data_IF_148955832690
#
_entry.id   IF_148955832690
#
_cell.length_a   1.000
_cell.length_b   1.000
_cell.length_c   1.000
_cell.angle_alpha   90.00
_cell.angle_beta   90.00
_cell.angle_gamma   90.00
#
_symmetry.space_group_name_H-M   'P 1'
#
loop_
_entity.id
_entity.type
_entity.pdbx_description
1 polymer ?
#
# COMPACT_ATOMS: atom_id res chain seq x y z
N UNK A 1 9.33 13.62 17.99
CA UNK A 1 8.28 13.26 18.77
C UNK A 1 7.49 13.60 17.40
N UNK A 2 7.33 15.11 17.43
CA UNK A 2 5.87 15.39 16.20
C UNK A 2 5.73 14.69 14.92
N UNK A 3 7.02 14.47 14.11
CA UNK A 3 6.68 13.95 12.73
C UNK A 3 6.43 12.29 12.96
N UNK A 4 6.43 11.84 14.49
CA UNK A 4 6.35 10.48 14.01
C UNK A 4 4.53 10.30 14.13
N UNK A 5 3.96 11.19 14.92
CA UNK A 5 2.61 11.27 15.25
C UNK A 5 1.68 11.81 13.80
N UNK A 6 2.40 12.40 12.84
CA UNK A 6 1.59 12.82 11.87
C UNK A 6 1.85 11.43 10.65
N UNK A 7 2.41 10.43 10.81
CA UNK A 7 3.11 9.45 10.01
C UNK A 7 1.95 8.22 10.37
N UNK A 8 1.06 8.42 11.58
CA UNK A 8 0.60 7.35 11.75
C UNK A 8 -0.32 8.23 11.45
N UNK A 9 -0.87 8.81 12.13
CA UNK A 9 -2.45 9.39 11.08
C UNK A 9 -2.83 9.70 9.61
N UNK A 10 -1.53 9.94 9.37
CA UNK A 10 -1.85 9.34 7.98
C UNK A 10 -2.16 7.94 7.40
N UNK A 11 -1.53 7.18 8.24
CA UNK A 11 -1.93 5.82 7.97
C UNK A 11 -2.82 5.07 8.46
N UNK A 12 -3.68 5.44 9.24
CA UNK A 12 -4.76 5.23 10.27
C UNK A 12 -6.30 5.70 8.60
N UNK A 13 -5.92 6.77 8.46
CA UNK A 13 -6.88 7.55 7.93
C UNK A 13 -6.96 7.00 6.35
N UNK A 14 -5.59 6.22 5.83
CA UNK A 14 -5.81 5.99 4.37
C UNK A 14 -6.37 4.40 4.81
N UNK A 15 -6.34 3.53 5.74
CA UNK A 15 -6.99 2.37 6.34
C UNK A 15 -8.56 2.16 6.46
N UNK A 16 -8.65 3.67 6.93
CA UNK A 16 -10.49 4.06 7.10
C UNK A 16 -11.23 3.68 5.60
N UNK A 17 -10.66 4.30 4.31
CA UNK A 17 -11.05 5.15 3.75
C UNK A 17 -10.89 4.19 2.36
N UNK A 18 -10.06 3.18 2.95
CA UNK A 18 -9.84 1.78 1.52
C UNK A 18 -10.98 0.96 2.33
N UNK A 19 -11.70 0.97 3.53
CA UNK A 19 -12.41 0.08 3.87
C UNK A 19 -13.98 0.37 3.49
N UNK A 20 -14.51 1.77 3.68
CA UNK A 20 -15.67 2.49 2.92
C UNK A 20 -15.75 1.66 1.53
N UNK A 21 -14.78 1.15 0.81
CA UNK A 21 -14.61 1.10 -0.88
C UNK A 21 -15.30 -0.39 -1.26
N UNK A 22 -15.56 -0.93 -0.05
CA UNK A 22 -15.95 -2.48 -0.63
C UNK A 22 -17.14 -3.28 -0.13
N UNK A 23 -18.14 -1.78 0.92
CA UNK A 23 -19.22 -2.62 1.09
C UNK A 23 -20.34 -1.78 0.94
N UNK A 24 -21.06 -1.41 0.00
CA UNK A 24 -21.73 -0.21 -0.30
C UNK A 24 -23.53 -0.66 0.39
N UNK A 25 -23.64 -1.57 1.35
CA UNK A 25 -25.13 -2.05 1.27
C UNK A 25 -25.57 -2.07 2.61
N UNK A 26 -24.96 -1.23 3.49
CA UNK A 26 -25.68 -1.12 5.11
C UNK A 26 -25.66 0.01 6.14
N UNK A 27 -26.32 0.99 5.38
CA UNK A 27 -27.09 2.08 5.70
C UNK A 27 -28.07 2.60 5.26
N UNK A 28 -29.13 2.10 6.06
CA UNK A 28 -30.36 2.49 5.55
C UNK A 28 -30.91 2.66 7.39
N UNK A 29 -31.62 4.23 7.48
CA UNK A 29 -32.49 4.28 8.37
C UNK A 29 -32.13 3.96 10.33
N UNK A 30 -31.86 5.06 10.79
CA UNK A 30 -31.62 5.82 11.99
C UNK A 30 -32.13 7.43 12.05
N UNK A 31 -33.21 8.30 12.71
CA UNK A 31 -33.75 9.05 12.49
C UNK A 31 -32.71 10.17 13.30
N UNK A 32 -32.00 11.30 13.08
CA UNK A 32 -31.67 12.07 14.17
C UNK A 32 -32.02 13.00 14.61
N UNK A 33 -32.48 13.03 16.08
CA UNK A 33 -33.36 14.04 16.62
C UNK A 33 -32.66 14.54 17.53
N UNK A 34 -32.68 16.54 17.11
CA UNK A 34 -31.92 17.45 17.75
C UNK A 34 -32.86 17.88 18.72
N UNK A 35 -31.76 18.04 19.34
CA UNK A 35 -31.68 18.66 20.59
C UNK A 35 -30.32 19.43 21.40
N UNK A 36 -29.77 20.74 21.24
CA UNK A 36 -30.05 21.24 21.71
C UNK A 36 -29.03 22.04 23.20
N UNK A 37 -27.75 23.06 22.61
CA UNK A 37 -26.86 23.59 23.13
C UNK A 37 -27.76 24.04 24.93
N UNK A 38 -27.04 24.23 25.68
CA UNK A 38 -27.24 25.06 26.52
C UNK A 38 -26.11 25.05 27.30
N UNK A 39 -25.51 26.41 27.12
CA UNK A 39 -24.63 27.47 28.06
C UNK A 39 -24.60 26.43 29.90
N UNK A 40 -23.71 26.65 30.35
CA UNK A 40 -23.70 27.02 31.48
C UNK A 40 -22.19 28.49 32.47
N UNK A 41 -23.45 29.33 32.54
CA UNK A 41 -22.82 30.31 33.21
C UNK A 41 -22.24 30.11 34.82
N UNK A 42 -21.11 30.68 35.20
CA UNK A 42 -20.85 31.29 36.42
C UNK A 42 -22.31 31.63 37.59
N UNK A 43 -22.19 30.99 38.59
CA UNK A 43 -22.48 31.96 39.76
C UNK A 43 -21.84 31.68 41.36
N UNK A 44 -21.42 32.67 41.31
CA UNK A 44 -20.75 33.27 42.59
C UNK A 44 -22.04 33.61 43.51
N UNK A 45 -21.82 33.13 44.83
CA UNK A 45 -22.45 33.56 45.67
C UNK A 45 -22.38 32.92 47.52
N UNK A 46 -21.23 33.38 48.20
CA UNK A 46 -21.86 33.98 49.45
C UNK A 46 -23.07 33.97 49.81
N UNK A 47 -22.61 33.79 51.33
CA UNK A 47 -23.02 33.76 52.56
C UNK A 47 -22.01 33.17 53.86
N UNK A 48 -21.31 33.93 54.49
CA UNK A 48 -21.42 35.00 55.81
C UNK A 48 -22.08 34.30 56.97
N UNK A 49 -21.52 34.55 58.38
CA UNK A 49 -21.17 34.60 59.33
C UNK A 49 -22.87 33.56 60.19
N UNK A 50 -22.30 33.23 61.07
CA UNK A 50 -22.49 34.26 62.71
C UNK A 50 -22.20 33.04 63.89
N UNK A 51 -21.01 33.86 64.80
CA UNK A 51 -21.14 33.71 66.40
C UNK A 51 -21.86 32.54 67.10
N UNK A 52 -21.48 32.02 68.25
CA UNK A 52 -21.10 33.10 69.12
C UNK A 52 -20.14 32.20 70.51
N UNK A 53 -19.40 33.06 71.24
CA UNK A 53 -19.09 33.15 72.12
C UNK A 53 -19.40 31.98 73.72
N UNK A 54 -18.59 31.37 74.49
CA UNK A 54 -18.48 32.10 76.10
C UNK A 54 -17.43 30.99 76.69
N UNK A 55 -16.24 31.76 77.09
CA UNK A 55 -16.06 31.16 78.63
C UNK A 55 -16.08 30.30 79.64
N UNK A 56 -15.30 30.07 80.19
CA UNK A 56 -14.27 30.94 81.28
C UNK A 56 -13.42 29.41 81.95
N UNK A 57 -12.61 30.43 82.17
CA UNK A 57 -11.25 29.83 83.58
C UNK A 57 -11.72 29.15 84.59
N UNK A 58 -10.47 28.29 84.98
CA UNK A 58 -9.75 28.50 86.24
C UNK A 58 -9.12 27.01 87.05
N UNK A 59 -7.90 28.40 86.83
CA UNK A 59 -6.47 28.15 87.81
C UNK A 59 -6.09 26.87 88.55
N UNK A 60 -5.43 26.37 88.63
CA UNK A 60 -4.72 25.85 89.95
C UNK A 60 -3.22 25.46 89.88
N UNK A 61 -1.96 26.00 90.16
CA UNK A 61 -1.16 26.02 90.44
C UNK A 61 -0.61 24.12 90.91
N UNK A 62 0.98 24.25 90.47
CA UNK A 62 1.35 22.92 91.24
C UNK A 62 2.88 23.28 90.33
N UNK A 63 3.92 23.55 90.98
CA UNK A 63 5.24 23.57 91.08
C UNK A 63 5.63 22.30 91.48
N UNK A 64 6.30 21.66 90.62
CA UNK A 64 7.24 20.72 91.08
C UNK A 64 8.49 21.15 90.15
N UNK A 65 9.46 21.65 90.87
CA UNK A 65 11.36 21.78 90.00
C UNK A 65 11.58 20.16 89.69
N UNK A 66 11.73 20.10 88.15
CA UNK A 66 12.17 18.61 87.92
C UNK A 66 13.78 19.21 86.84
N UNK A 67 14.79 19.17 87.65
CA UNK A 67 16.11 19.09 86.76
C UNK A 67 16.17 19.23 84.98
N UNK A 68 16.44 19.86 84.75
CA UNK A 68 16.54 20.29 83.08
C UNK A 68 18.13 19.97 82.73
N UNK A 69 18.25 18.12 82.82
CA UNK A 69 19.29 17.74 81.81
C UNK A 69 19.31 18.27 80.44
N UNK A 70 19.75 19.31 79.84
CA UNK A 70 20.19 19.71 78.62
C UNK A 70 21.03 18.52 78.06
N UNK A 71 20.69 17.62 77.58
CA UNK A 71 21.18 16.57 76.18
C UNK A 71 21.37 17.62 75.62
N UNK A 72 23.05 17.75 75.02
CA UNK A 72 23.25 18.94 73.97
C UNK A 72 22.77 17.91 72.53
N UNK A 73 21.44 18.77 71.86
CA UNK A 73 20.99 18.45 70.77
C UNK A 73 21.95 18.04 70.11
N UNK A 74 22.43 17.09 69.30
CA UNK A 74 23.04 16.32 68.30
C UNK A 74 22.60 16.07 67.00
N UNK A 75 22.79 17.44 66.32
CA UNK A 75 22.05 17.06 65.06
C UNK A 75 22.59 15.57 63.99
N UNK A 76 21.54 14.63 63.67
CA UNK A 76 21.73 13.91 62.89
C UNK A 76 20.97 13.95 61.60
N UNK A 77 22.32 13.87 60.57
CA UNK A 77 22.46 13.87 58.95
C UNK A 77 21.13 12.63 58.51
N UNK A 78 21.28 11.76 59.25
CA UNK A 78 20.48 10.93 58.02
C UNK A 78 18.84 11.29 58.82
N UNK A 79 18.60 12.30 59.66
CA UNK A 79 17.37 12.57 59.51
C UNK A 79 17.04 13.77 58.42
N UNK A 80 18.08 14.02 57.86
CA UNK A 80 17.59 15.81 57.23
C UNK A 80 16.77 15.48 56.26
N UNK A 81 15.49 15.50 55.94
CA UNK A 81 14.43 16.27 55.09
C UNK A 81 13.22 14.70 55.33
N UNK A 82 13.51 14.42 56.32
CA UNK A 82 12.93 13.51 57.29
C UNK A 82 11.48 14.44 58.32
N UNK A 83 10.54 14.83 57.89
CA UNK A 83 9.86 15.51 58.76
C UNK A 83 8.74 14.85 59.73
N UNK A 84 8.20 13.92 58.91
CA UNK A 84 7.03 12.90 59.58
C UNK A 84 8.15 11.91 60.68
N UNK A 85 9.12 11.58 60.61
CA UNK A 85 9.64 10.55 61.32
C UNK A 85 9.48 9.11 60.92
N UNK A 86 9.47 8.94 59.55
CA UNK A 86 9.05 7.33 59.47
C UNK A 86 10.59 6.59 58.78
N UNK A 87 11.12 7.65 58.88
CA UNK A 87 13.11 7.41 58.39
C UNK A 87 13.04 6.84 57.22
N UNK A 88 12.17 7.77 56.24
CA UNK A 88 12.53 8.10 54.51
C UNK A 88 11.81 9.37 54.05
N UNK A 89 12.49 10.26 52.96
CA UNK A 89 12.90 11.34 52.92
C UNK A 89 11.20 11.04 51.65
N UNK A 90 10.49 11.25 51.47
CA UNK A 90 8.90 10.69 50.75
C UNK A 90 8.26 12.43 50.49
N UNK A 91 7.25 12.04 48.97
CA UNK A 91 6.37 13.09 49.26
C UNK A 91 5.77 13.46 50.08
N UNK A 92 5.40 13.04 51.31
CA UNK A 92 4.82 12.74 52.30
C UNK A 92 5.38 14.34 53.12
N UNK A 93 7.14 13.81 53.25
CA UNK A 93 7.51 14.72 53.92
C UNK A 93 7.47 16.26 53.40
N UNK A 94 7.66 16.66 51.89
CA UNK A 94 7.63 17.56 50.70
C UNK A 94 6.26 18.11 51.15
N UNK A 95 5.11 17.58 50.90
CA UNK A 95 3.86 18.09 51.55
C UNK A 95 3.91 18.87 52.96
N UNK A 96 4.28 18.12 53.74
CA UNK A 96 4.66 18.71 55.23
C UNK A 96 5.34 20.21 55.40
N UNK A 97 6.44 19.89 54.75
CA UNK A 97 7.00 21.02 54.14
C UNK A 97 6.20 22.73 53.81
N UNK A 98 5.50 22.07 52.48
CA UNK A 98 4.64 22.86 51.71
C UNK A 98 3.91 23.62 52.76
N UNK A 99 2.71 22.75 53.40
CA UNK A 99 1.89 23.07 54.53
C UNK A 99 2.36 24.08 55.64
N UNK A 100 3.89 23.79 55.90
CA UNK A 100 4.34 24.82 56.98
C UNK A 100 5.23 26.23 56.52
N UNK A 101 6.05 26.39 54.81
CA UNK A 101 5.96 27.35 54.19
C UNK A 101 4.92 28.28 54.32
N UNK A 102 3.77 27.43 53.45
CA UNK A 102 2.40 28.32 53.46
C UNK A 102 1.48 28.68 54.63
N UNK A 103 2.02 28.67 55.95
CA UNK A 103 1.69 28.77 57.41
C UNK A 103 0.38 27.89 57.78
N UNK A 104 0.01 26.28 57.15
CA UNK A 104 -0.82 26.17 57.42
C UNK A 104 -0.70 24.92 58.04
N UNK A 105 0.47 24.75 58.42
CA UNK A 105 0.94 23.68 59.40
C UNK A 105 2.34 24.47 60.45
N UNK A 106 2.26 23.84 61.57
CA UNK A 106 3.83 24.23 62.03
C UNK A 106 4.60 22.37 62.73
N UNK A 107 5.82 23.13 62.50
CA UNK A 107 6.90 21.77 63.04
C UNK A 107 7.62 22.09 64.21
N UNK A 108 7.63 21.31 65.44
CA UNK A 108 8.30 21.09 66.28
C UNK A 108 9.76 21.76 66.09
N UNK A 109 10.74 22.51 66.87
CA UNK A 109 11.87 23.46 66.38
C UNK A 109 13.27 21.96 66.72
N UNK A 110 12.61 20.88 67.16
CA UNK A 110 13.81 19.68 66.95
C UNK A 110 13.77 19.17 65.60
N UNK A 111 12.30 19.44 64.74
CA UNK A 111 12.08 18.55 63.78
C UNK A 111 12.42 19.32 62.50
N UNK A 112 11.85 20.83 62.99
CA UNK A 112 12.35 21.79 62.03
C UNK A 112 13.70 22.00 61.08
N UNK A 113 14.64 22.24 61.72
CA UNK A 113 16.00 21.69 61.43
C UNK A 113 16.08 20.60 60.43
N UNK A 114 15.76 19.58 60.36
CA UNK A 114 15.70 18.65 59.30
C UNK A 114 15.04 18.81 58.12
N UNK A 115 14.08 19.86 58.20
CA UNK A 115 13.61 20.22 56.91
C UNK A 115 14.16 21.51 56.08
N UNK A 116 14.70 21.98 56.84
CA UNK A 116 15.72 23.64 56.39
C UNK A 116 17.00 23.37 55.84
N UNK A 117 16.76 22.65 54.28
CA UNK A 117 18.00 22.47 53.48
C UNK A 117 18.90 23.23 53.02
N UNK A 118 18.77 24.67 53.19
CA UNK A 118 19.81 25.76 52.76
C UNK A 118 19.94 26.03 54.25
N UNK A 119 19.63 25.86 55.46
CA UNK A 119 19.94 26.27 56.80
C UNK A 119 19.77 27.68 56.79
N UNK A 120 18.71 28.04 56.74
CA UNK A 120 18.67 29.88 56.63
C UNK A 120 17.48 30.33 57.57
N UNK A 121 17.18 29.24 58.65
CA UNK A 121 16.32 29.16 59.94
C UNK A 121 14.60 29.70 59.37
N UNK A 122 14.15 29.24 58.35
CA UNK A 122 12.93 29.02 57.57
C UNK A 122 12.60 27.62 56.95
N UNK A 123 11.76 27.66 56.76
CA UNK A 123 10.90 26.52 56.18
C UNK A 123 10.28 27.24 55.00
N UNK A 124 11.12 26.99 53.76
CA UNK A 124 10.07 27.33 52.80
C UNK A 124 9.89 26.47 51.57
N UNK A 125 8.99 27.21 50.21
CA UNK A 125 8.54 26.31 49.17
C UNK A 125 9.70 26.04 48.70
N UNK A 126 11.66 26.41 48.72
CA UNK A 126 12.16 25.75 48.14
C UNK A 126 12.98 24.75 49.00
N UNK A 127 12.50 24.31 50.47
CA UNK A 127 12.83 23.10 50.72
C UNK A 127 11.80 22.31 50.56
N UNK A 128 10.62 22.52 50.53
CA UNK A 128 9.88 21.10 50.37
C UNK A 128 9.94 20.79 49.01
N UNK A 129 10.43 21.85 47.94
CA UNK A 129 10.57 21.20 46.36
C UNK A 129 11.89 20.62 46.59
N UNK A 130 13.25 20.55 47.39
CA UNK A 130 14.06 19.72 47.64
C UNK A 130 13.52 18.48 48.40
N UNK A 131 13.09 18.52 49.34
CA UNK A 131 12.76 17.34 49.73
C UNK A 131 11.83 16.53 48.25
N UNK A 132 10.87 16.56 47.98
CA UNK A 132 10.05 16.19 46.60
C UNK A 132 10.98 15.75 46.00
N UNK A 133 12.17 16.39 45.51
CA UNK A 133 13.20 16.17 44.58
C UNK A 133 14.27 14.95 45.11
N UNK A 134 14.23 14.85 46.48
CA UNK A 134 14.76 13.68 47.01
C UNK A 134 14.31 12.34 46.91
N UNK A 135 13.12 12.66 46.93
CA UNK A 135 12.32 11.74 47.49
C UNK A 135 11.54 11.38 46.02
N UNK A 136 11.52 11.61 44.92
CA UNK A 136 12.15 11.33 43.44
C UNK A 136 13.53 10.74 42.62
N UNK A 137 14.18 10.75 43.87
CA UNK A 137 15.32 10.23 43.12
C UNK A 137 16.52 11.32 42.60
N UNK A 138 15.73 12.49 42.26
CA UNK A 138 16.98 13.36 41.51
C UNK A 138 17.65 14.21 41.85
N UNK A 139 17.95 14.24 43.82
CA UNK A 139 18.62 15.02 44.13
C UNK A 139 19.01 13.73 45.48
N UNK A 140 20.02 14.18 46.33
CA UNK A 140 20.12 12.80 47.40
C UNK A 140 20.82 13.77 48.71
N UNK A 141 20.28 13.65 50.03
CA UNK A 141 20.59 14.37 50.98
C UNK A 141 22.06 14.86 50.90
N UNK A 142 23.23 13.51 50.84
CA UNK A 142 24.67 14.02 51.07
C UNK A 142 24.91 14.91 50.18
N UNK A 143 24.16 15.04 48.87
CA UNK A 143 24.57 16.54 47.91
C UNK A 143 24.43 17.05 48.19
N UNK A 144 23.36 17.40 49.06
CA UNK A 144 22.32 18.49 49.21
C UNK A 144 23.71 19.47 50.40
N UNK A 145 23.93 18.00 51.75
CA UNK A 145 24.54 18.66 52.86
C UNK A 145 26.29 19.01 52.01
N UNK A 146 26.82 18.03 51.30
CA UNK A 146 28.36 18.03 51.30
C UNK A 146 28.92 18.05 49.38
N UNK A 147 27.53 18.33 49.10
CA UNK A 147 27.98 18.10 47.33
C UNK A 147 28.07 17.48 46.44
N UNK A 148 28.40 17.18 45.39
CA UNK A 148 28.05 16.47 44.57
C UNK A 148 29.58 15.85 44.19
N UNK A 149 29.68 14.31 44.63
CA UNK A 149 30.73 13.37 44.50
C UNK A 149 30.50 13.24 43.01
N UNK A 150 31.21 14.02 42.11
CA UNK A 150 31.25 13.39 40.47
C UNK A 150 32.70 12.70 40.31
N UNK A 151 31.91 11.86 39.11
CA UNK A 151 32.91 11.10 38.62
C UNK A 151 33.08 11.05 37.04
N UNK A 152 33.64 11.46 35.77
CA UNK A 152 33.97 11.47 34.59
C UNK A 152 32.56 10.53 33.42
N UNK A 153 32.19 10.80 33.32
CA UNK A 153 31.59 10.07 32.05
C UNK A 153 31.67 10.18 30.69
N UNK A 154 32.10 9.09 29.66
CA UNK A 154 32.07 9.44 28.37
C UNK A 154 30.89 9.26 27.36
N UNK A 155 30.65 9.98 26.85
CA UNK A 155 29.44 9.81 25.49
C UNK A 155 29.98 9.69 24.30
N UNK A 156 29.92 8.69 24.07
CA UNK A 156 30.20 8.70 22.59
C UNK A 156 29.42 9.33 21.27
N UNK A 157 30.27 10.06 20.52
CA UNK A 157 29.91 10.61 19.31
C UNK A 157 28.10 9.30 18.52
N UNK A 158 27.30 9.95 18.29
CA UNK A 158 26.77 9.18 17.21
C UNK A 158 26.92 9.78 16.09
N UNK A 159 26.01 9.12 14.68
CA UNK A 159 26.13 10.18 13.74
C UNK A 159 25.67 11.74 13.36
N UNK A 160 24.80 11.71 14.18
CA UNK A 160 24.26 13.52 14.47
C UNK A 160 25.01 14.07 15.70
N UNK A 161 25.38 13.51 16.59
CA UNK A 161 25.62 14.10 17.66
C UNK A 161 27.21 14.14 18.02
N UNK A 162 27.41 15.07 18.53
CA UNK A 162 28.78 14.98 19.00
C UNK A 162 29.17 14.39 20.89
N UNK A 163 29.80 13.76 20.89
CA UNK A 163 30.45 12.68 21.50
C UNK A 163 31.39 14.12 22.82
N UNK A 164 31.27 13.37 24.20
CA UNK A 164 31.96 14.44 25.52
C UNK A 164 31.98 13.43 26.39
N UNK A 165 32.34 14.38 27.43
CA UNK A 165 32.89 14.10 28.55
C UNK A 165 32.36 14.99 29.62
N UNK A 166 31.65 14.68 30.30
CA UNK A 166 30.75 14.80 31.89
C UNK A 166 31.33 14.62 33.31
N UNK A 167 31.12 15.37 33.90
CA UNK A 167 30.55 15.15 35.58
C UNK A 167 29.76 14.59 35.91
N UNK A 168 28.95 13.55 36.21
CA UNK A 168 28.15 12.77 36.58
C UNK A 168 28.21 12.56 38.12
N UNK A 169 27.31 12.88 38.71
CA UNK A 169 26.98 12.60 40.18
C UNK A 169 26.94 11.30 40.63
N UNK A 170 27.58 10.27 41.42
CA UNK A 170 27.35 9.17 41.61
C UNK A 170 26.18 8.73 42.60
N UNK A 171 25.74 9.66 43.03
CA UNK A 171 24.37 9.44 44.30
C UNK A 171 23.14 10.02 43.85
N UNK A 172 22.98 11.39 42.65
CA UNK A 172 21.63 11.60 42.10
C UNK A 172 21.96 12.29 40.68
N UNK A 173 20.72 12.58 40.10
CA UNK A 173 20.79 12.66 38.89
C UNK A 173 22.08 13.78 38.38
N UNK A 174 22.64 14.68 39.30
CA UNK A 174 23.45 15.56 38.97
C UNK A 174 24.35 15.47 37.71
N UNK A 175 24.56 16.28 36.74
CA UNK A 175 25.48 16.52 35.63
C UNK A 175 25.85 17.94 35.15
N UNK A 176 27.57 17.87 35.48
CA UNK A 176 28.00 18.82 34.94
C UNK A 176 27.25 19.60 33.38
N UNK A 177 27.18 21.19 33.57
CA UNK A 177 27.18 22.21 31.99
C UNK A 177 27.99 21.84 31.33
N UNK A 178 29.72 21.90 31.72
CA UNK A 178 30.88 21.52 31.30
C UNK A 178 30.87 20.58 30.73
N UNK A 179 31.00 20.44 29.48
CA UNK A 179 31.50 19.58 28.24
C UNK A 179 33.19 19.59 27.97
N UNK A 180 33.99 18.84 28.66
CA UNK A 180 35.12 18.64 28.02
C UNK A 180 35.38 17.23 26.51
N UNK A 181 36.54 17.11 26.15
CA UNK A 181 36.93 15.92 25.21
C UNK A 181 35.84 15.40 24.34
N UNK A 182 35.48 17.24 23.51
CA UNK A 182 34.71 17.57 22.81
C UNK A 182 34.44 16.48 21.29
N UNK A 183 34.02 15.35 20.91
CA UNK A 183 34.46 14.60 19.97
C UNK A 183 33.34 14.93 18.57
N UNK A 184 33.72 15.30 17.06
CA UNK A 184 33.06 15.55 16.40
C UNK A 184 31.46 14.69 15.87
N UNK A 185 30.57 14.45 15.70
CA UNK A 185 29.67 13.66 14.84
C UNK A 185 30.31 12.80 13.97
N UNK A 186 30.06 11.45 14.15
CA UNK A 186 31.00 10.63 12.94
C UNK A 186 30.00 10.39 11.97
N UNK A 187 29.39 11.27 11.31
CA UNK A 187 28.66 11.30 10.45
C UNK A 187 27.74 10.03 10.04
N UNK A 188 27.09 10.04 8.87
CA UNK A 188 26.38 8.93 8.48
C UNK A 188 27.75 7.73 7.52
N UNK A 189 27.20 6.62 7.85
CA UNK A 189 28.20 5.45 6.87
C UNK A 189 27.08 5.35 6.30
N UNK A 190 27.07 5.58 5.12
CA UNK A 190 25.53 4.98 3.71
C UNK A 190 26.40 4.00 3.47
N UNK A 191 25.63 3.01 2.89
CA UNK A 191 25.14 1.84 2.50
C UNK A 191 24.42 1.97 1.11
N UNK A 192 24.25 1.37 0.13
CA UNK A 192 23.54 1.16 -0.57
C UNK A 192 23.04 -0.34 -1.29
N UNK A 193 21.80 -0.51 -1.09
CA UNK A 193 21.33 -1.89 -1.57
C UNK A 193 19.93 -1.69 -2.53
N UNK A 194 19.75 -2.02 -3.53
CA UNK A 194 18.76 -2.35 -4.59
C UNK A 194 17.81 -3.42 -4.42
N UNK A 195 16.79 -3.82 -4.47
CA UNK A 195 16.32 -5.09 -4.20
C UNK A 195 15.46 -5.15 -5.69
N UNK A 196 15.35 -6.42 -5.88
CA UNK A 196 14.73 -6.66 -7.65
C UNK A 196 13.36 -6.05 -7.33
N UNK A 197 12.53 -6.26 -8.69
CA UNK A 197 11.20 -5.78 -8.98
C UNK A 197 10.76 -7.70 -8.46
N UNK A 198 9.75 -7.43 -8.00
CA UNK A 198 8.94 -8.54 -8.61
C UNK A 198 7.49 -8.54 -9.23
N UNK A 199 6.75 -9.47 -9.22
CA UNK A 199 5.22 -9.21 -10.15
C UNK A 199 4.36 -8.11 -9.32
N UNK A 200 4.51 -8.10 -8.06
CA UNK A 200 3.03 -7.24 -7.40
C UNK A 200 4.33 -5.97 -6.40
N UNK A 201 5.63 -6.41 -6.68
CA UNK A 201 6.10 -4.78 -5.53
C UNK A 201 7.22 -4.58 -6.40
N UNK A 202 7.43 -3.37 -6.28
CA UNK A 202 8.90 -2.67 -6.85
C UNK A 202 10.33 -2.72 -6.42
N UNK A 203 10.89 -3.03 -7.01
CA UNK A 203 12.24 -2.84 -6.68
C UNK A 203 12.58 -1.94 -6.35
N UNK A 204 13.13 -1.11 -5.21
CA UNK A 204 13.81 -0.28 -4.20
C UNK A 204 15.40 -0.23 -4.19
N UNK A 205 15.73 1.02 -4.72
CA UNK A 205 17.13 1.56 -4.30
C UNK A 205 16.79 2.12 -2.76
N UNK A 206 17.84 1.84 -2.16
CA UNK A 206 18.15 2.51 -0.47
C UNK A 206 19.44 2.96 -0.33
N UNK A 207 19.63 3.86 -0.12
CA UNK A 207 21.12 4.72 0.52
C UNK A 207 20.89 4.93 2.26
N UNK A 208 21.35 3.62 2.85
CA UNK A 208 20.81 3.93 4.18
C UNK A 208 21.93 3.84 5.26
N UNK A 209 22.26 4.52 6.26
CA UNK A 209 23.77 4.03 7.57
C UNK A 209 23.22 3.17 7.90
N UNK A 210 24.43 2.02 8.35
CA UNK A 210 24.58 0.78 8.95
C UNK A 210 24.80 1.17 9.74
N UNK A 211 24.87 2.70 10.46
CA UNK A 211 24.89 2.18 12.16
C UNK A 211 23.93 3.04 12.90
N UNK A 212 23.01 4.00 12.33
CA UNK A 212 21.69 4.47 12.51
C UNK A 212 20.30 4.06 11.69
N UNK A 213 20.51 3.49 10.92
CA UNK A 213 19.61 3.44 9.75
C UNK A 213 19.08 4.16 9.46
N UNK A 214 19.81 5.74 9.25
CA UNK A 214 19.19 6.52 8.55
C UNK A 214 19.26 6.45 7.23
N UNK A 215 18.12 6.81 6.43
CA UNK A 215 17.50 6.43 5.02
C UNK A 215 18.04 7.75 4.59
N UNK A 216 18.79 7.92 3.68
CA UNK A 216 19.65 9.46 3.12
C UNK A 216 18.84 9.70 1.61
N UNK A 217 18.42 8.07 0.95
CA UNK A 217 17.98 8.13 -0.30
C UNK A 217 16.96 6.61 -0.53
N UNK A 218 16.23 7.07 -0.85
CA UNK A 218 15.27 5.77 -1.43
C UNK A 218 14.36 6.10 -2.60
N UNK A 219 14.83 5.63 -3.63
CA UNK A 219 13.58 5.53 -4.85
C UNK A 219 13.43 4.59 -5.71
N UNK A 220 12.30 4.30 -6.54
CA UNK A 220 11.70 3.03 -7.45
C UNK A 220 12.98 2.84 -8.48
N UNK A 221 13.99 1.73 -8.04
CA UNK A 221 14.57 1.50 -9.37
C UNK A 221 14.15 0.68 -10.67
N UNK A 222 13.24 -0.55 -10.18
CA UNK A 222 12.55 -1.25 -10.94
C UNK A 222 10.95 -1.07 -10.84
N UNK A 223 10.15 -0.88 -11.58
CA UNK A 223 8.93 -1.16 -11.77
C UNK A 223 8.25 -2.29 -11.68
N UNK A 224 7.42 -3.02 -10.64
CA UNK A 224 6.65 -4.33 -10.65
C UNK A 224 6.05 -4.74 -11.99
N UNK A 225 6.48 -5.66 -11.86
CA UNK A 225 6.66 -6.34 -13.63
C UNK A 225 4.74 -6.99 -13.98
N UNK A 226 4.05 -7.09 -13.22
CA UNK A 226 3.08 -7.91 -13.57
C UNK A 226 3.08 -9.17 -13.28
N UNK A 227 1.89 -9.95 -13.46
CA UNK A 227 2.10 -11.30 -13.83
C UNK A 227 1.92 -12.03 -14.63
N UNK A 228 2.85 -12.48 -15.19
CA UNK A 228 3.13 -13.24 -16.64
C UNK A 228 2.30 -14.40 -16.36
N UNK A 229 0.87 -14.46 -16.76
CA UNK A 229 0.48 -15.77 -16.81
C UNK A 229 0.51 -16.83 -17.62
N UNK A 230 0.94 -17.84 -17.67
CA UNK A 230 0.11 -19.10 -18.22
C UNK A 230 -1.14 -19.24 -18.77
N UNK A 231 -1.42 -20.33 -19.94
CA UNK A 231 -2.98 -20.41 -20.20
C UNK A 231 -4.04 -20.52 -19.24
N UNK A 232 -5.05 -20.75 -19.44
CA UNK A 232 -6.49 -20.95 -19.10
C UNK A 232 -6.01 -22.91 -18.59
N UNK A 233 -6.05 -23.09 -17.75
CA UNK A 233 -7.08 -24.69 -17.12
C UNK A 233 -7.94 -24.95 -17.03
N UNK A 234 -8.73 -25.24 -18.56
CA UNK A 234 -10.30 -25.48 -17.75
C UNK A 234 -10.63 -27.14 -17.01
N UNK A 235 -11.64 -26.74 -15.71
CA UNK A 235 -12.14 -27.53 -14.74
C UNK A 235 -13.53 -27.50 -14.92
N UNK A 236 -14.51 -28.08 -14.24
CA UNK A 236 -15.99 -28.09 -14.68
C UNK A 236 -16.51 -26.73 -14.52
N UNK A 237 -16.37 -26.10 -13.11
CA UNK A 237 -17.34 -24.99 -12.97
C UNK A 237 -15.73 -24.18 -12.73
N UNK A 238 -14.48 -24.20 -12.46
CA UNK A 238 -13.83 -23.01 -12.80
C UNK A 238 -12.44 -23.11 -13.46
N UNK A 239 -12.01 -22.03 -13.86
CA UNK A 239 -10.59 -22.05 -14.30
C UNK A 239 -9.76 -22.07 -13.52
N UNK A 240 -8.35 -21.70 -14.31
CA UNK A 240 -7.42 -21.49 -13.45
C UNK A 240 -6.30 -21.24 -14.24
N UNK A 241 -4.83 -20.40 -13.70
CA UNK A 241 -3.78 -20.14 -14.29
C UNK A 241 -3.25 -19.42 -13.48
N UNK A 242 -1.82 -19.85 -14.02
CA UNK A 242 -0.42 -19.67 -12.87
C UNK A 242 0.52 -19.11 -13.66
N UNK A 243 0.81 -17.58 -12.45
CA UNK A 243 1.95 -17.32 -13.26
C UNK A 243 3.66 -17.95 -13.37
N UNK A 244 3.86 -17.67 -14.43
CA UNK A 244 5.38 -18.20 -14.91
C UNK A 244 6.23 -17.76 -13.97
N UNK A 245 6.35 -16.67 -13.25
CA UNK A 245 7.49 -16.08 -12.66
C UNK A 245 7.13 -16.63 -11.11
N UNK A 246 5.87 -15.68 -10.64
CA UNK A 246 6.20 -16.19 -9.12
C UNK A 246 5.32 -17.39 -8.52
N UNK A 247 4.66 -17.76 -9.63
CA UNK A 247 3.76 -18.98 -9.65
C UNK A 247 2.34 -19.22 -9.16
N UNK A 248 1.88 -17.43 -8.52
CA UNK A 248 0.64 -17.19 -8.06
C UNK A 248 -0.10 -17.79 -9.04
N UNK A 249 -2.02 -18.01 -8.62
CA UNK A 249 -2.68 -18.87 -8.72
C UNK A 249 -3.86 -18.39 -9.12
N UNK A 250 -4.28 -17.61 -10.03
CA UNK A 250 -5.45 -17.18 -10.44
C UNK A 250 -6.71 -17.78 -10.93
N UNK A 251 -8.09 -17.79 -10.07
CA UNK A 251 -8.92 -19.00 -10.24
C UNK A 251 -10.17 -18.03 -10.97
N UNK A 252 -10.92 -18.31 -11.62
CA UNK A 252 -12.06 -17.52 -12.28
C UNK A 252 -13.07 -18.53 -12.45
N UNK A 253 -14.13 -18.02 -12.82
CA UNK A 253 -15.89 -19.07 -12.98
C UNK A 253 -15.42 -19.91 -14.62
N UNK A 254 -15.82 -21.29 -14.82
CA UNK A 254 -15.39 -21.53 -16.05
C UNK A 254 -16.82 -21.60 -16.72
N UNK A 255 -17.04 -19.70 -17.70
CA UNK A 255 -18.23 -19.97 -18.30
C UNK A 255 -17.94 -19.99 -19.30
N UNK A 256 -19.22 -20.23 -20.09
CA UNK A 256 -19.20 -20.50 -21.98
C UNK A 256 -19.06 -19.21 -22.77
N UNK A 257 -17.83 -19.15 -23.21
CA UNK A 257 -17.10 -17.98 -23.89
C UNK A 257 -17.13 -17.97 -25.25
N UNK A 258 -17.58 -16.79 -26.01
CA UNK A 258 -17.15 -16.63 -27.04
C UNK A 258 -16.08 -15.65 -27.69
N UNK A 259 -15.47 -15.70 -28.45
CA UNK A 259 -14.35 -15.22 -28.99
C UNK A 259 -15.02 -14.77 -30.32
N UNK A 260 -15.21 -13.36 -30.63
CA UNK A 260 -15.57 -12.79 -31.69
C UNK A 260 -14.03 -12.52 -32.67
N UNK A 261 -13.77 -12.51 -33.66
CA UNK A 261 -12.48 -12.69 -34.25
C UNK A 261 -12.84 -12.28 -35.99
N UNK A 262 -12.30 -11.09 -36.22
CA UNK A 262 -12.18 -10.66 -37.57
C UNK A 262 -10.91 -10.49 -38.19
N UNK A 263 -10.91 -11.25 -38.84
CA UNK A 263 -9.64 -11.19 -39.92
C UNK A 263 -9.92 -10.60 -41.26
N UNK A 264 -8.88 -9.83 -42.38
CA UNK A 264 -8.66 -9.19 -43.18
C UNK A 264 -8.80 -7.97 -43.19
N UNK A 265 -9.47 -7.04 -41.80
CA UNK A 265 -9.47 -5.71 -41.76
C UNK A 265 -8.30 -4.76 -41.57
N UNK A 266 -8.28 -3.58 -41.33
CA UNK A 266 -9.74 -2.48 -41.62
C UNK A 266 -9.95 -2.29 -42.46
N UNK A 267 -11.11 -2.04 -42.88
CA UNK A 267 -11.78 -2.21 -44.52
C UNK A 267 -13.28 -0.99 -43.42
N UNK A 268 -13.74 -0.81 -45.01
CA UNK A 268 -15.35 0.09 -44.89
C UNK A 268 -16.18 -0.13 -43.77
N UNK A 269 -16.34 -1.03 -43.25
CA UNK A 269 -17.38 -1.34 -42.33
C UNK A 269 -16.58 -1.87 -40.76
N UNK A 270 -14.93 -1.66 -40.77
CA UNK A 270 -15.00 -1.93 -39.70
C UNK A 270 -15.36 -0.99 -38.77
N UNK A 271 -15.29 0.69 -38.60
CA UNK A 271 -15.73 1.61 -37.80
C UNK A 271 -17.23 1.24 -37.19
N UNK A 272 -18.03 0.73 -38.19
CA UNK A 272 -19.85 0.47 -38.11
C UNK A 272 -19.62 -0.61 -37.19
N UNK A 273 -18.74 -1.99 -37.61
CA UNK A 273 -18.81 -3.24 -36.60
C UNK A 273 -17.98 -2.59 -34.86
N UNK A 274 -17.40 -1.62 -34.79
CA UNK A 274 -17.09 -0.90 -33.65
C UNK A 274 -17.96 -0.63 -32.68
N UNK A 275 -18.80 0.44 -33.26
CA UNK A 275 -19.93 1.16 -32.94
C UNK A 275 -21.14 -0.20 -31.85
N UNK A 276 -21.13 -1.09 -33.06
CA UNK A 276 -22.05 -2.53 -32.23
C UNK A 276 -21.42 -3.27 -31.38
N UNK A 277 -19.85 -3.32 -31.43
CA UNK A 277 -19.20 -3.49 -29.87
C UNK A 277 -19.41 -2.66 -28.66
N UNK A 278 -19.25 -1.73 -28.97
CA UNK A 278 -19.25 -0.41 -28.11
C UNK A 278 -20.73 -0.46 -27.43
N UNK A 279 -21.71 -0.50 -28.34
CA UNK A 279 -23.49 -0.18 -28.20
C UNK A 279 -23.68 -1.73 -27.05
N UNK A 280 -23.01 -2.82 -26.99
CA UNK A 280 -23.30 -3.71 -26.02
C UNK A 280 -22.32 -4.32 -25.02
N UNK A 281 -21.90 -3.22 -24.98
CA UNK A 281 -19.92 -3.48 -24.16
C UNK A 281 -19.21 -4.62 -24.36
N UNK A 282 -18.89 -5.05 -25.63
CA UNK A 282 -18.55 -6.45 -25.84
C UNK A 282 -17.51 -6.16 -26.55
N UNK A 283 -15.89 -6.66 -26.05
CA UNK A 283 -14.57 -6.44 -26.55
C UNK A 283 -14.84 -7.87 -27.92
N UNK A 284 -14.04 -7.72 -29.08
CA UNK A 284 -13.40 -8.45 -30.23
C UNK A 284 -11.78 -8.47 -30.40
N UNK A 285 -11.50 -9.94 -30.90
CA UNK A 285 -9.89 -9.53 -31.29
C UNK A 285 -10.15 -9.57 -33.29
N UNK A 286 -8.82 -8.55 -33.67
CA UNK A 286 -8.86 -8.42 -35.01
C UNK A 286 -8.00 -8.76 -35.55
N UNK A 287 -7.47 -9.48 -36.26
CA UNK A 287 -6.38 -9.75 -36.95
C UNK A 287 -6.13 -9.44 -38.64
N UNK A 288 -4.89 -8.39 -38.62
CA UNK A 288 -5.51 -7.42 -39.07
C UNK A 288 -4.31 -7.64 -40.21
N UNK A 289 -4.55 -6.83 -41.59
CA UNK A 289 -3.91 -6.62 -42.99
C UNK A 289 -3.58 -4.73 -43.10
N UNK A 290 -2.82 -5.00 -43.73
CA UNK A 290 -3.13 -3.92 -44.64
C UNK A 290 -3.52 -4.06 -45.89
N UNK A 291 -3.97 -4.85 -46.47
CA UNK A 291 -4.68 -4.21 -48.05
C UNK A 291 -5.47 -3.13 -47.88
N UNK A 292 -5.83 -2.32 -47.56
CA UNK A 292 -6.56 -1.06 -47.21
C UNK A 292 -5.90 0.17 -46.83
N UNK A 293 -4.85 0.29 -46.59
CA UNK A 293 -4.18 1.30 -45.97
C UNK A 293 -5.30 2.60 -45.80
N UNK A 294 -5.61 2.92 -46.70
CA UNK A 294 -6.81 4.27 -46.24
C UNK A 294 -7.84 4.37 -44.95
N UNK A 295 -7.78 2.50 -44.47
CA UNK A 295 -8.41 2.47 -43.04
C UNK A 295 -7.31 2.28 -41.91
N UNK A 296 -6.37 2.46 -42.59
CA UNK A 296 -5.21 2.61 -41.34
C UNK A 296 -5.22 3.06 -39.75
N UNK A 297 -6.24 4.48 -39.92
CA UNK A 297 -6.08 5.02 -38.80
C UNK A 297 -7.18 4.27 -37.94
N UNK A 298 -8.03 3.24 -38.42
CA UNK A 298 -8.96 2.69 -37.45
C UNK A 298 -8.24 1.55 -36.76
N UNK A 299 -7.01 1.17 -36.40
CA UNK A 299 -5.90 0.26 -35.83
C UNK A 299 -5.52 0.92 -34.42
N UNK A 300 -5.82 2.25 -34.24
CA UNK A 300 -5.83 2.73 -32.99
C UNK A 300 -7.17 3.07 -32.62
N UNK A 301 -8.15 3.06 -33.26
CA UNK A 301 -9.71 2.97 -32.49
C UNK A 301 -10.11 1.74 -31.82
N UNK A 302 -9.68 0.67 -32.90
CA UNK A 302 -9.67 -0.94 -32.62
C UNK A 302 -8.77 -1.30 -30.70
N UNK A 303 -7.90 -0.27 -30.73
CA UNK A 303 -6.95 -0.34 -29.68
C UNK A 303 -7.53 0.29 -28.52
N UNK A 304 -8.19 1.78 -28.81
CA UNK A 304 -8.54 2.83 -27.26
C UNK A 304 -9.59 1.86 -27.19
N UNK A 305 -10.52 1.67 -27.94
CA UNK A 305 -11.73 0.90 -27.31
C UNK A 305 -11.82 -0.63 -26.77
N UNK A 306 -10.45 -1.12 -26.71
CA UNK A 306 -10.30 -1.99 -25.73
C UNK A 306 -10.25 -3.11 -26.49
N UNK A 307 -10.08 -3.55 -27.83
CA UNK A 307 -10.00 -4.81 -28.20
C UNK A 307 -8.87 -4.91 -28.90
N UNK A 308 -8.68 -6.70 -28.69
CA UNK A 308 -7.24 -7.39 -28.85
C UNK A 308 -7.37 -7.29 -30.52
N UNK A 309 -5.68 -7.08 -30.98
CA UNK A 309 -4.62 -6.75 -32.14
C UNK A 309 -4.54 -7.77 -32.60
N UNK A 310 -4.17 -8.47 -33.12
CA UNK A 310 -3.04 -9.71 -33.80
C UNK A 310 -2.78 -9.39 -35.45
N UNK A 311 -1.66 -9.82 -35.72
CA UNK A 311 -1.27 -9.93 -37.00
C UNK A 311 -1.71 -10.94 -38.08
N UNK A 312 -2.27 -10.64 -39.41
CA UNK A 312 -2.79 -11.13 -40.45
C UNK A 312 -1.92 -11.17 -41.94
N UNK A 313 -0.68 -10.63 -41.55
CA UNK A 313 -0.12 -10.57 -42.71
C UNK A 313 -0.29 -9.20 -43.55
N UNK A 314 0.88 -8.71 -44.08
CA UNK A 314 0.46 -7.27 -44.67
C UNK A 314 -0.18 -7.21 -45.62
N UNK A 315 -0.07 -8.37 -47.16
CA UNK A 315 -0.48 -8.18 -48.21
C UNK A 315 -1.32 -9.39 -47.81
N UNK A 316 -1.50 -10.27 -47.35
CA UNK A 316 -2.32 -11.42 -47.01
C UNK A 316 -2.36 -12.53 -48.56
N UNK A 317 -1.56 -12.14 -49.15
CA UNK A 317 -0.80 -12.38 -50.90
C UNK A 317 -0.61 -14.40 -50.31
N UNK A 318 -0.95 -15.15 -50.88
CA UNK A 318 -0.77 -16.49 -51.63
C UNK A 318 0.89 -16.97 -51.64
N UNK A 319 1.41 -16.18 -52.55
CA UNK A 319 2.80 -15.93 -52.37
C UNK A 319 3.82 -15.55 -51.00
N UNK A 320 3.50 -15.16 -50.40
CA UNK A 320 3.86 -15.31 -48.69
C UNK A 320 4.71 -16.65 -48.51
N UNK A 321 3.35 -17.62 -48.73
CA UNK A 321 4.35 -19.10 -48.23
C UNK A 321 4.86 -19.39 -49.40
N UNK A 322 6.02 -19.08 -50.19
CA UNK A 322 6.86 -19.61 -50.92
C UNK A 322 8.26 -19.81 -49.95
N UNK A 323 8.48 -19.34 -49.26
CA UNK A 323 9.75 -19.65 -48.24
C UNK A 323 8.90 -19.03 -46.67
N UNK A 324 9.80 -19.31 -45.73
CA UNK A 324 10.03 -18.99 -44.99
C UNK A 324 10.64 -17.42 -44.33
N UNK A 325 11.31 -17.06 -45.24
CA UNK A 325 11.77 -15.21 -45.71
C UNK A 325 10.46 -14.40 -45.84
N UNK A 326 10.55 -15.30 -47.07
CA UNK A 326 9.03 -14.28 -47.89
C UNK A 326 8.10 -14.03 -46.67
N UNK A 327 6.93 -15.22 -45.84
CA UNK A 327 6.20 -15.17 -44.84
C UNK A 327 6.76 -13.97 -43.43
N UNK A 328 8.32 -14.00 -43.21
CA UNK A 328 8.36 -13.15 -41.90
C UNK A 328 8.57 -11.76 -42.70
N UNK A 329 9.17 -11.71 -43.92
CA UNK A 329 9.09 -10.09 -44.50
C UNK A 329 7.88 -9.54 -44.52
N UNK A 330 6.72 -10.53 -44.61
CA UNK A 330 5.12 -9.83 -44.95
C UNK A 330 4.60 -9.97 -43.48
N UNK A 331 5.01 -10.90 -42.54
CA UNK A 331 4.31 -10.67 -40.79
C UNK A 331 4.91 -9.24 -39.96
N UNK A 332 6.43 -9.67 -40.40
CA UNK A 332 6.99 -8.24 -39.62
C UNK A 332 6.83 -6.97 -39.93
N UNK A 333 6.43 -7.02 -41.74
CA UNK A 333 5.74 -5.62 -42.12
C UNK A 333 4.54 -5.19 -41.44
N UNK A 334 3.54 -6.09 -41.23
CA UNK A 334 2.76 -5.59 -40.47
C UNK A 334 3.07 -5.38 -38.88
N UNK A 335 3.21 -6.65 -38.47
CA UNK A 335 3.95 -6.23 -37.15
C UNK A 335 4.64 -4.56 -36.43
N UNK A 336 5.13 -4.26 -37.50
CA UNK A 336 5.51 -2.97 -37.43
C UNK A 336 4.74 -2.07 -37.27
N UNK A 337 3.45 -1.81 -38.45
CA UNK A 337 2.51 -1.57 -38.36
C UNK A 337 1.69 -0.88 -37.57
N UNK A 338 1.39 -2.31 -36.74
CA UNK A 338 0.65 -2.31 -35.32
C UNK A 338 1.65 -1.73 -34.09
N UNK A 339 2.46 -2.00 -34.32
CA UNK A 339 3.20 -1.18 -33.32
C UNK A 339 3.58 -0.06 -33.56
N UNK A 340 4.07 0.50 -35.03
CA UNK A 340 4.24 2.42 -34.74
C UNK A 340 2.92 2.79 -34.75
N UNK A 341 1.47 2.30 -35.27
CA UNK A 341 0.36 2.89 -34.69
C UNK A 341 -0.51 3.03 -34.06
N UNK A 342 -0.22 2.18 -32.92
CA UNK A 342 -0.99 1.39 -31.74
C UNK A 342 -0.19 1.69 -30.76
N UNK A 343 1.34 1.46 -30.33
CA UNK A 343 2.03 1.02 -29.07
C UNK A 343 2.14 -0.46 -28.73
N UNK A 344 1.15 -1.33 -29.62
CA UNK A 344 1.15 -2.63 -29.38
C UNK A 344 2.26 -3.56 -29.60
N UNK A 345 2.93 -3.95 -28.66
CA UNK A 345 3.99 -5.46 -29.32
C UNK A 345 2.88 -6.45 -29.20
N UNK A 346 2.08 -6.77 -30.11
CA UNK A 346 1.39 -8.20 -30.25
C UNK A 346 2.03 -9.70 -30.49
N UNK A 347 1.54 -10.46 -29.56
CA UNK A 347 1.93 -11.78 -29.89
C UNK A 347 1.20 -12.82 -30.46
N UNK A 348 0.00 -12.32 -30.23
CA UNK A 348 -1.09 -12.94 -31.36
C UNK A 348 -0.87 -12.89 -32.84
N UNK A 349 -1.26 -13.93 -33.55
CA UNK A 349 -1.48 -14.01 -34.71
C UNK A 349 -2.29 -15.19 -35.35
N UNK A 350 -2.98 -15.06 -36.66
CA UNK A 350 -3.48 -15.79 -37.37
C UNK A 350 -2.61 -15.91 -39.13
N UNK A 351 -2.64 -17.01 -39.18
CA UNK A 351 -2.44 -17.23 -40.98
C UNK A 351 -3.31 -17.31 -41.61
N UNK A 352 -3.09 -16.94 -42.79
CA UNK A 352 -3.54 -16.82 -43.67
C UNK A 352 -4.49 -17.96 -44.34
N UNK A 353 -5.36 -17.73 -44.28
CA UNK A 353 -6.24 -19.75 -44.58
C UNK A 353 -6.27 -20.78 -43.19
N UNK A 354 -5.71 -20.23 -42.70
CA UNK A 354 -5.68 -21.03 -41.18
C UNK A 354 -4.50 -22.14 -41.46
N UNK A 355 -4.08 -22.88 -40.20
CA UNK A 355 -2.68 -23.57 -40.48
C UNK A 355 -3.16 -25.27 -41.28
N UNK A 356 -4.45 -25.42 -41.80
CA UNK A 356 -4.84 -26.85 -42.62
C UNK A 356 -4.98 -26.10 -43.98
N UNK A 357 -4.36 -24.72 -44.53
CA UNK A 357 -5.14 -24.25 -45.77
C UNK A 357 -3.74 -25.51 -46.49
N UNK A 358 -5.09 -25.59 -47.64
CA UNK A 358 -4.04 -26.50 -48.80
C UNK A 358 -3.12 -25.72 -50.11
N UNK A 359 -3.39 -24.62 -50.02
CA UNK A 359 -3.02 -23.65 -50.99
C UNK A 359 -1.55 -23.22 -50.63
N UNK A 360 -1.26 -23.12 -49.63
CA UNK A 360 0.44 -23.34 -49.08
C UNK A 360 1.18 -24.47 -49.38
N UNK A 361 0.46 -25.26 -50.32
CA UNK A 361 1.47 -26.34 -50.73
C UNK A 361 1.77 -26.38 -52.15
N UNK A 362 0.87 -25.45 -52.96
CA UNK A 362 1.73 -25.23 -54.27
C UNK A 362 2.43 -23.93 -53.66
N UNK A 363 2.87 -23.36 -53.26
CA UNK A 363 3.87 -22.85 -52.99
C UNK A 363 5.37 -23.61 -52.79
N UNK A 364 5.35 -24.41 -50.99
CA UNK A 364 6.28 -24.88 -50.58
C UNK A 364 5.37 -26.00 -49.74
N UNK A 365 5.44 -27.24 -49.85
CA UNK A 365 5.09 -28.23 -49.37
C UNK A 365 5.53 -28.35 -48.12
N UNK A 366 5.38 -28.16 -46.78
CA UNK A 366 5.71 -28.10 -45.58
C UNK A 366 5.42 -27.05 -44.50
N UNK A 367 5.26 -25.69 -45.68
CA UNK A 367 6.00 -24.65 -45.27
C UNK A 367 4.95 -24.32 -44.05
N UNK A 368 3.93 -24.86 -43.58
CA UNK A 368 3.09 -24.47 -42.80
C UNK A 368 3.82 -24.97 -41.08
N UNK A 369 4.21 -26.56 -41.67
CA UNK A 369 4.70 -26.48 -40.06
C UNK A 369 5.84 -26.31 -39.90
N UNK A 370 6.55 -25.76 -40.28
CA UNK A 370 8.09 -25.05 -40.59
C UNK A 370 7.49 -23.29 -39.68
N UNK A 371 6.54 -22.71 -40.50
CA UNK A 371 6.49 -21.65 -39.81
C UNK A 371 5.68 -21.40 -38.56
N UNK A 372 4.37 -22.41 -38.21
CA UNK A 372 4.26 -22.78 -37.18
C UNK A 372 5.03 -23.35 -35.83
N UNK A 373 5.76 -24.13 -36.73
CA UNK A 373 6.91 -24.42 -35.07
C UNK A 373 8.13 -23.41 -35.06
N UNK A 374 7.98 -23.02 -36.48
CA UNK A 374 9.63 -21.60 -35.86
C UNK A 374 8.91 -20.29 -35.27
N UNK A 375 7.35 -19.92 -35.38
CA UNK A 375 6.65 -18.86 -34.99
C UNK A 375 6.39 -18.68 -33.60
N UNK A 376 6.41 -20.33 -33.12
CA UNK A 376 6.11 -20.53 -31.93
C UNK A 376 7.49 -20.47 -30.84
N UNK A 377 8.50 -21.22 -31.64
CA UNK A 377 9.83 -20.95 -30.88
C UNK A 377 10.18 -18.78 -30.77
N UNK A 378 9.67 -18.71 -31.35
CA UNK A 378 9.95 -16.78 -31.46
C UNK A 378 9.17 -15.98 -30.38
N UNK A 379 8.23 -17.19 -29.47
CA UNK A 379 6.86 -16.58 -28.64
C UNK A 379 6.15 -16.38 -29.19
N UNK A 380 5.92 -15.90 -30.70
CA UNK A 380 4.05 -15.76 -31.28
C UNK A 380 3.59 -16.67 -31.17
N UNK A 381 2.32 -16.62 -30.55
CA UNK A 381 1.20 -17.81 -30.55
C UNK A 381 -0.03 -17.69 -31.63
N UNK A 382 -0.18 -18.56 -32.68
CA UNK A 382 -1.32 -18.60 -33.49
C UNK A 382 -2.72 -18.93 -33.17
N UNK A 383 -4.08 -18.75 -33.41
CA UNK A 383 -5.22 -18.87 -32.91
C UNK A 383 -5.45 -19.60 -35.05
N UNK A 384 -6.30 -20.40 -34.88
CA UNK A 384 -6.83 -20.90 -35.81
C UNK A 384 -8.36 -20.46 -35.44
N UNK A 385 -9.44 -21.20 -35.85
CA UNK A 385 -11.10 -20.83 -35.21
C UNK A 385 -11.31 -22.27 -35.19
N UNK A 386 -12.75 -22.29 -34.14
CA UNK A 386 -13.60 -23.99 -34.45
C UNK A 386 -14.99 -23.41 -34.71
N UNK A 387 -15.26 -22.02 -35.01
CA UNK A 387 -16.53 -21.79 -35.99
C UNK A 387 -16.31 -20.92 -36.81
N UNK A 388 -16.58 -21.71 -37.96
CA UNK A 388 -17.01 -20.74 -39.28
C UNK A 388 -17.85 -20.04 -39.65
N UNK A 389 -18.27 -18.78 -39.54
CA UNK A 389 -19.68 -18.15 -39.88
C UNK A 389 -20.09 -18.28 -41.21
N UNK A 390 -19.59 -18.14 -42.41
CA UNK A 390 -19.81 -18.93 -43.45
C UNK A 390 -20.01 -17.72 -44.24
N UNK A 391 -19.67 -16.59 -43.62
CA UNK A 391 -19.56 -15.07 -44.65
C UNK A 391 -18.86 -15.15 -45.83
N UNK A 392 -17.86 -15.64 -45.83
CA UNK A 392 -16.89 -16.29 -47.51
C UNK A 392 -18.16 -16.70 -48.16
N UNK A 393 -19.10 -17.45 -48.04
CA UNK A 393 -20.22 -18.25 -48.96
C UNK A 393 -21.13 -17.27 -49.54
N UNK A 394 -21.35 -16.00 -49.17
CA UNK A 394 -22.32 -15.12 -49.93
C UNK A 394 -23.38 -14.79 -49.21
N UNK A 395 -23.49 -15.94 -47.84
CA UNK A 395 -24.48 -15.62 -47.15
C UNK A 395 -25.32 -14.52 -47.08
N UNK A 396 -26.49 -14.32 -46.41
CA UNK A 396 -27.31 -12.79 -45.71
C UNK A 396 -27.09 -13.05 -44.26
N UNK A 397 -27.06 -11.48 -43.89
CA UNK A 397 -26.68 -11.56 -42.66
C UNK A 397 -27.58 -12.68 -41.52
N UNK A 398 -28.90 -12.83 -41.75
CA UNK A 398 -29.42 -13.78 -41.04
C UNK A 398 -28.96 -15.43 -41.35
N UNK A 399 -28.39 -15.98 -42.15
CA UNK A 399 -27.88 -17.39 -42.52
C UNK A 399 -26.37 -17.12 -41.74
N UNK A 400 -25.82 -15.97 -41.29
CA UNK A 400 -24.57 -15.95 -41.25
C UNK A 400 -24.76 -15.99 -39.46
N UNK A 401 -25.57 -15.10 -38.94
CA UNK A 401 -26.08 -15.38 -37.47
C UNK A 401 -26.57 -16.52 -37.09
N UNK A 402 -27.52 -17.44 -38.16
CA UNK A 402 -28.33 -18.39 -37.46
C UNK A 402 -26.66 -20.06 -38.02
N UNK A 403 -26.06 -19.80 -38.42
CA UNK A 403 -24.79 -20.38 -38.49
C UNK A 403 -24.28 -20.67 -37.15
N UNK A 404 -23.74 -19.44 -37.54
CA UNK A 404 -23.03 -19.26 -36.26
C UNK A 404 -23.50 -19.41 -34.89
N UNK A 405 -24.61 -19.18 -34.63
CA UNK A 405 -25.40 -19.57 -33.12
C UNK A 405 -25.77 -20.95 -33.32
N UNK A 406 -25.73 -21.90 -33.85
CA UNK A 406 -25.80 -22.86 -34.08
C UNK A 406 -24.80 -23.76 -34.07
N UNK A 407 -23.75 -23.44 -33.98
CA UNK A 407 -22.30 -24.06 -34.10
C UNK A 407 -21.62 -23.39 -32.07
N UNK A 408 -22.16 -22.42 -31.89
CA UNK A 408 -21.89 -21.70 -30.66
C UNK A 408 -22.24 -22.73 -29.54
N UNK A 409 -23.89 -23.09 -29.77
CA UNK A 409 -24.48 -23.76 -28.56
C UNK A 409 -23.96 -25.30 -28.16
N UNK A 410 -23.14 -25.89 -29.64
CA UNK A 410 -22.29 -27.16 -29.29
C UNK A 410 -20.85 -26.93 -28.54
N UNK A 411 -20.67 -25.62 -28.10
CA UNK A 411 -19.33 -25.75 -27.52
C UNK A 411 -19.51 -24.90 -26.16
N UNK A 412 -18.34 -24.86 -25.37
CA UNK A 412 -17.94 -23.86 -24.45
C UNK A 412 -16.98 -22.69 -24.57
N UNK A 413 -16.16 -23.25 -25.42
CA UNK A 413 -15.37 -21.84 -26.17
C UNK A 413 -15.18 -22.20 -27.15
N UNK A 414 -15.59 -20.89 -28.00
CA UNK A 414 -16.08 -20.62 -29.39
C UNK A 414 -15.02 -19.35 -29.62
N UNK A 415 -14.29 -19.94 -30.27
CA UNK A 415 -13.26 -18.99 -31.44
C UNK A 415 -14.33 -18.71 -33.17
N UNK A 416 -14.57 -17.37 -32.87
CA UNK A 416 -15.55 -17.32 -34.60
C UNK A 416 -15.12 -16.61 -35.43
N UNK A 417 -14.25 -17.29 -36.50
CA UNK A 417 -13.86 -16.86 -37.91
C UNK A 417 -15.08 -16.03 -38.47
N UNK A 418 -14.83 -14.44 -39.04
CA UNK A 418 -15.59 -13.58 -39.62
C UNK A 418 -14.87 -12.41 -40.20
N UNK A 419 -14.96 -11.53 -41.39
CA UNK A 419 -14.52 -10.89 -41.75
C UNK A 419 -15.26 -9.31 -41.78
N UNK A 420 -14.58 -8.95 -41.23
CA UNK A 420 -15.57 -6.97 -40.89
C UNK A 420 -15.11 -6.26 -42.34
N UNK A 421 -14.75 -7.11 -43.39
CA UNK A 421 -14.63 -5.90 -44.76
C UNK A 421 -16.06 -6.54 -45.51
N UNK A 422 -17.28 -7.43 -44.86
CA UNK A 422 -18.24 -7.15 -45.29
C UNK A 422 -19.35 -7.00 -44.59
N UNK A 423 -20.43 -6.27 -45.41
CA UNK A 423 -22.08 -5.67 -44.57
C UNK A 423 -22.55 -6.66 -43.68
N UNK A 424 -22.97 -7.93 -44.44
CA UNK A 424 -23.28 -9.05 -44.03
C UNK A 424 -23.27 -9.46 -43.13
N UNK A 425 -21.83 -9.92 -42.61
CA UNK A 425 -21.01 -10.21 -41.64
C UNK A 425 -21.41 -9.41 -40.53
N UNK A 426 -20.93 -7.93 -40.82
CA UNK A 426 -20.87 -6.72 -39.52
C UNK A 426 -22.71 -6.75 -38.99
N UNK A 427 -23.79 -6.83 -39.92
CA UNK A 427 -24.90 -6.45 -39.67
C UNK A 427 -25.12 -7.62 -38.82
N UNK A 428 -25.08 -8.86 -38.64
CA UNK A 428 -24.94 -10.38 -38.23
C UNK A 428 -24.81 -10.65 -37.05
N UNK A 429 -23.64 -9.75 -36.61
CA UNK A 429 -22.78 -9.77 -35.03
C UNK A 429 -23.71 -9.77 -33.97
N UNK A 430 -24.58 -8.26 -34.36
CA UNK A 430 -26.00 -7.78 -33.13
C UNK A 430 -26.23 -8.85 -33.08
N UNK A 431 -26.92 -9.82 -33.52
CA UNK A 431 -27.91 -10.92 -33.25
C UNK A 431 -27.15 -12.12 -32.66
N UNK A 432 -25.43 -12.24 -33.00
CA UNK A 432 -24.80 -13.12 -32.44
C UNK A 432 -24.56 -12.40 -30.84
N UNK A 433 -24.01 -11.44 -31.12
CA UNK A 433 -24.13 -10.69 -29.55
C UNK A 433 -25.20 -11.06 -28.62
N UNK A 434 -26.86 -10.55 -28.83
CA UNK A 434 -27.62 -10.35 -28.29
C UNK A 434 -28.22 -11.87 -27.92
N UNK A 435 -27.46 -12.66 -28.39
CA UNK A 435 -27.94 -14.31 -28.23
C UNK A 435 -26.58 -14.52 -27.51
N UNK A 436 -26.00 -14.58 -27.34
CA UNK A 436 -24.81 -14.68 -26.43
C UNK A 436 -24.88 -14.17 -24.98
N UNK A 437 -25.30 -12.48 -25.02
CA UNK A 437 -25.37 -12.08 -23.54
C UNK A 437 -27.03 -12.71 -22.84
N UNK A 438 -27.96 -12.81 -23.49
CA UNK A 438 -29.07 -13.66 -23.26
C UNK A 438 -29.36 -14.90 -22.40
N UNK A 439 -28.13 -15.80 -23.57
CA UNK A 439 -27.92 -17.22 -22.63
C UNK A 439 -26.58 -17.46 -22.21
N UNK A 440 -26.14 -16.26 -21.23
CA UNK A 440 -24.79 -16.06 -20.33
C UNK A 440 -23.82 -16.80 -20.94
N UNK A 441 -23.02 -16.35 -21.89
CA UNK A 441 -21.67 -16.43 -22.46
C UNK A 441 -21.34 -15.62 -22.09
N UNK A 442 -20.03 -15.08 -21.87
CA UNK A 442 -18.59 -14.40 -21.57
C UNK A 442 -18.40 -14.17 -22.84
N UNK A 443 -18.19 -12.68 -23.66
CA UNK A 443 -17.26 -12.60 -24.48
C UNK A 443 -15.97 -11.80 -24.60
N UNK A 444 -15.19 -12.30 -24.74
CA UNK A 444 -13.84 -12.19 -24.51
C UNK A 444 -12.89 -11.89 -25.41
N UNK A 445 -11.69 -11.65 -25.67
CA UNK A 445 -10.59 -10.91 -26.29
C UNK A 445 -9.66 -12.50 -26.30
N UNK A 446 -8.93 -12.69 -27.63
CA UNK A 446 -8.06 -13.38 -27.43
C UNK A 446 -6.30 -12.58 -27.14
N UNK A 447 -6.08 -13.28 -26.11
CA UNK A 447 -5.29 -13.20 -25.54
C UNK A 447 -3.61 -13.92 -25.29
N UNK A 448 -2.39 -13.91 -24.85
CA UNK A 448 -1.46 -14.80 -24.35
C UNK A 448 -2.14 -16.16 -23.79
N UNK A 449 -3.02 -15.82 -23.18
CA UNK A 449 -3.83 -16.84 -21.70
C UNK A 449 -4.64 -17.41 -22.57
N UNK A 450 -5.19 -17.06 -23.19
CA UNK A 450 -6.36 -17.78 -23.99
C UNK A 450 -5.71 -19.38 -24.29
N UNK A 451 -6.81 -20.14 -23.82
CA UNK A 451 -6.81 -21.70 -24.41
C UNK A 451 -6.74 -21.82 -26.16
N UNK A 452 -5.65 -22.53 -26.29
CA UNK A 452 -5.51 -22.77 -27.69
C UNK A 452 -6.11 -23.27 -28.20
N UNK A 453 -6.85 -22.31 -29.57
CA UNK A 453 -7.70 -22.76 -30.53
C UNK A 453 -6.96 -23.26 -31.80
N UNK A 454 -6.57 -23.95 -32.15
CA UNK A 454 -5.74 -24.95 -33.56
C UNK A 454 -6.38 -25.84 -34.04
N UNK A 455 -6.24 -26.33 -35.10
CA UNK A 455 -6.29 -27.22 -36.23
C UNK A 455 -5.53 -28.39 -35.38
N UNK A 456 -6.14 -29.68 -35.41
CA UNK A 456 -5.43 -30.72 -35.66
C UNK A 456 -4.13 -31.18 -36.43
N UNK A 457 -4.53 -30.31 -37.67
CA UNK A 457 -3.44 -30.95 -38.82
C UNK A 457 -2.78 -29.59 -39.28
N UNK A 458 -1.74 -29.91 -39.50
CA UNK A 458 -0.99 -28.66 -39.95
C UNK A 458 -1.03 -29.31 -41.30
N UNK A 459 -0.53 -28.03 -42.67
CA UNK A 459 -0.33 -28.66 -43.70
C UNK A 459 1.39 -28.37 -43.95
#
# INVERSE_FOLDING_TARGET
>A
MKNYVKKALTLLLVFVLSFQAIYPSLAKDVPVTKESTTEIQQTTEKQTEKETEKETEKEAESTTEAESTTEAFVFDEAKMGDVDGDGLVTSSDARILLRVAVKLETLKEDVKIYGDFDKNGKITSDDARTALRIAVKLDNVQCILHGHKTKPVKIAPTCTEKGYTVQKCQRCSYQSETKTDIKKATGHKLVEKTTKATCTEDGIYTSVCSVCSYVAKEKVAEKATGHSFGVWVLGDKTKTRTCKTCGYKETAKNVKTIYLTFDDGPGPYTERLLKYLKQYDVKATFFVTNQSPKYKYVLKEIVKDGHAIGVHTKTHEWSIYSSRKSYLKDFNAMHKIILDETGVDTKIFRFPGGTNNTVSRKYSRGIMKDLASYMTKQGYIYFDWNIDCGDTSGYSSSKIAQTTINQIKKRHTSVVLMHDLKRNTVEAVKTIIEYGLKNGYEFAVIDESTPRVQFKSVN
#
